data_IF_013512394721
#
_entry.id   IF_013512394721
#
_cell.length_a   1.000
_cell.length_b   1.000
_cell.length_c   1.000
_cell.angle_alpha   90.00
_cell.angle_beta   90.00
_cell.angle_gamma   90.00
#
_symmetry.space_group_name_H-M   'P 1'
#
loop_
_entity.id
_entity.type
_entity.pdbx_description
1 polymer ?
#
# COMPACT_ATOMS: atom_id res chain seq x y z
N UNK A 1 2.92 2.29 -12.92
CA UNK A 1 3.39 2.90 -13.67
C UNK A 1 5.32 1.78 -14.24
N UNK A 2 5.40 1.53 -13.65
CA UNK A 2 6.19 0.38 -13.69
C UNK A 2 6.19 -0.51 -12.90
N UNK A 3 6.58 -2.21 -12.95
CA UNK A 3 6.44 -3.24 -12.37
C UNK A 3 5.13 -4.10 -12.88
N UNK A 4 5.21 -4.91 -12.53
CA UNK A 4 4.50 -6.58 -12.49
C UNK A 4 4.78 -7.44 -11.15
N UNK A 5 3.54 -8.50 -11.03
CA UNK A 5 3.87 -9.63 -9.94
C UNK A 5 5.31 -10.11 -10.09
N UNK A 6 5.48 -10.68 -10.61
CA UNK A 6 6.69 -11.54 -11.02
C UNK A 6 8.47 -10.62 -10.28
N UNK A 7 8.16 -9.08 -10.24
CA UNK A 7 8.99 -8.48 -9.26
C UNK A 7 8.52 -8.94 -7.37
N UNK A 8 7.69 -8.87 -7.22
CA UNK A 8 7.41 -9.39 -5.80
C UNK A 8 7.29 -11.06 -5.80
N UNK A 9 7.71 -11.97 -6.72
CA UNK A 9 8.07 -13.35 -6.88
C UNK A 9 8.92 -13.50 -5.21
N UNK A 10 9.76 -13.15 -4.92
CA UNK A 10 11.09 -13.85 -3.52
C UNK A 10 10.49 -12.77 -2.77
N UNK A 11 9.67 -11.94 -2.65
CA UNK A 11 9.31 -11.63 -1.43
C UNK A 11 7.70 -12.27 -0.99
N UNK A 12 7.10 -12.80 -2.09
CA UNK A 12 5.95 -13.61 -1.63
C UNK A 12 6.20 -14.66 -1.16
N UNK A 13 7.41 -15.17 -1.60
CA UNK A 13 7.99 -16.47 -1.11
C UNK A 13 8.30 -16.73 0.44
N UNK A 14 8.96 -15.14 0.47
CA UNK A 14 9.65 -15.09 1.88
C UNK A 14 8.08 -15.00 3.00
N UNK A 15 7.04 -14.37 2.55
CA UNK A 15 6.13 -14.51 3.66
C UNK A 15 5.46 -15.61 3.47
N UNK A 16 5.80 -16.61 2.66
CA UNK A 16 4.76 -18.42 2.38
C UNK A 16 5.70 -18.96 3.30
N UNK A 17 7.02 -18.93 3.67
CA UNK A 17 7.99 -19.43 4.59
C UNK A 17 7.47 -19.45 5.74
N UNK A 18 6.91 -17.87 6.16
CA UNK A 18 6.42 -17.15 6.98
C UNK A 18 5.22 -18.05 8.13
N UNK A 19 4.62 -18.80 6.77
CA UNK A 19 3.31 -19.48 7.28
C UNK A 19 1.90 -18.73 6.62
N UNK A 20 2.08 -17.83 5.46
CA UNK A 20 0.92 -16.93 4.78
C UNK A 20 0.68 -17.69 3.91
N UNK A 21 -0.77 -17.87 3.23
CA UNK A 21 -1.07 -17.78 2.31
C UNK A 21 -0.83 -16.85 1.61
N UNK A 22 -0.43 -16.08 0.08
CA UNK A 22 -0.29 -15.08 -0.46
C UNK A 22 -0.64 -14.88 -2.29
N UNK A 23 -1.70 -13.90 -2.08
CA UNK A 23 -1.59 -13.51 -3.26
C UNK A 23 -1.46 -12.78 -4.05
N UNK A 24 -0.17 -12.86 -4.92
CA UNK A 24 0.45 -11.64 -5.78
C UNK A 24 -0.84 -11.06 -6.48
N UNK A 25 -1.00 -9.67 -6.81
CA UNK A 25 -2.19 -9.41 -7.67
C UNK A 25 -1.67 -8.17 -8.90
N UNK A 26 -2.28 -8.33 -9.73
CA UNK A 26 -1.85 -7.55 -11.04
C UNK A 26 -2.91 -6.51 -11.30
N UNK A 27 -2.71 -5.27 -11.54
CA UNK A 27 -3.42 -4.48 -12.01
C UNK A 27 -2.65 -3.54 -13.12
N UNK A 28 -3.22 -3.00 -14.07
CA UNK A 28 -3.09 -2.19 -15.17
C UNK A 28 -2.19 -0.98 -14.56
N UNK A 29 -1.50 -0.78 -15.18
CA UNK A 29 -0.36 0.13 -15.30
C UNK A 29 -0.72 1.86 -15.85
N UNK A 30 -0.17 2.99 -15.47
CA UNK A 30 -0.42 4.03 -15.93
C UNK A 30 0.86 4.41 -16.80
N UNK A 31 0.39 4.71 -18.08
CA UNK A 31 -0.62 5.71 -18.58
C UNK A 31 -1.74 5.26 -19.40
N UNK A 32 -2.04 4.05 -19.18
CA UNK A 32 -2.55 3.20 -20.24
C UNK A 32 -4.02 3.26 -19.53
N UNK A 33 -4.27 3.54 -17.93
CA UNK A 33 -5.20 3.35 -17.42
C UNK A 33 -5.12 5.02 -16.21
N UNK A 34 -6.22 4.79 -15.44
CA UNK A 34 -5.96 5.72 -14.04
C UNK A 34 -6.00 5.12 -12.67
N UNK A 35 -5.90 6.05 -11.75
CA UNK A 35 -5.93 5.05 -10.28
C UNK A 35 -7.01 4.72 -10.04
N UNK A 36 -8.10 5.31 -10.73
CA UNK A 36 -9.49 4.44 -10.37
C UNK A 36 -9.68 2.93 -11.02
N UNK A 37 -9.21 3.13 -11.67
CA UNK A 37 -9.23 1.66 -12.68
C UNK A 37 -8.12 0.59 -12.11
N UNK A 38 -6.97 1.43 -11.82
CA UNK A 38 -6.14 0.77 -10.73
C UNK A 38 -6.99 0.19 -9.44
N UNK A 39 -7.64 0.89 -8.51
CA UNK A 39 -8.38 0.94 -7.94
C UNK A 39 -9.55 -0.85 -7.96
N UNK A 40 -10.17 -0.57 -8.92
CA UNK A 40 -11.26 -1.33 -9.49
C UNK A 40 -10.51 -2.53 -9.50
N UNK A 41 -9.35 -2.79 -10.56
CA UNK A 41 -8.64 -3.90 -10.63
C UNK A 41 -8.16 -4.79 -8.66
N UNK A 42 -7.78 -3.99 -7.88
CA UNK A 42 -7.44 -4.63 -6.52
C UNK A 42 -8.79 -4.77 -6.32
N UNK A 43 -10.09 -4.07 -6.36
CA UNK A 43 -11.12 -4.81 -5.56
C UNK A 43 -11.53 -5.98 -6.48
N UNK A 44 -11.50 -6.45 -7.62
CA UNK A 44 -11.74 -7.78 -8.31
C UNK A 44 -11.29 -8.53 -7.69
N UNK A 45 -9.78 -8.38 -7.63
CA UNK A 45 -8.43 -9.48 -6.70
C UNK A 45 -9.45 -9.30 -5.62
N UNK A 46 -9.85 -8.40 -4.67
CA UNK A 46 -10.41 -8.93 -3.12
C UNK A 46 -11.88 -9.47 -3.31
N UNK A 47 -12.80 -9.26 -4.13
CA UNK A 47 -13.78 -10.28 -4.40
C UNK A 47 -13.82 -11.66 -4.89
N UNK A 48 -12.51 -11.99 -5.78
CA UNK A 48 -11.87 -13.50 -5.80
C UNK A 48 -11.10 -13.88 -4.78
N UNK A 49 -10.42 -13.26 -4.29
CA UNK A 49 -9.63 -13.78 -2.94
C UNK A 49 -10.88 -14.09 -1.59
N UNK A 50 -11.98 -13.18 -1.54
CA UNK A 50 -12.70 -13.57 -0.42
C UNK A 50 -13.19 -14.47 -1.02
N UNK A 51 -13.98 -15.19 -2.21
CA UNK A 51 -14.21 -16.32 -2.75
C UNK A 51 -13.96 -17.98 -2.43
N UNK A 52 -12.25 -17.70 -2.88
CA UNK A 52 -11.49 -18.38 -2.64
C UNK A 52 -10.59 -18.92 -1.54
N UNK A 53 -10.27 -17.78 -0.27
CA UNK A 53 -9.70 -17.98 0.76
C UNK A 53 -9.54 -19.20 1.42
N UNK A 54 -11.08 -19.67 1.73
CA UNK A 54 -11.42 -20.81 2.54
C UNK A 54 -10.70 -22.39 2.02
N UNK A 55 -11.51 -22.46 0.86
CA UNK A 55 -11.22 -23.29 -0.63
C UNK A 55 -9.42 -23.59 -0.36
N UNK A 56 -8.85 -22.27 -0.42
CA UNK A 56 -7.33 -22.42 -0.51
C UNK A 56 -6.58 -22.44 0.90
N UNK A 57 -7.07 -22.61 1.94
CA UNK A 57 -6.74 -23.15 3.49
C UNK A 57 -6.31 -21.82 4.00
N UNK A 58 -7.18 -20.83 3.55
CA UNK A 58 -6.83 -19.01 4.29
C UNK A 58 -7.76 -18.55 5.11
N UNK A 59 -7.14 -18.09 6.11
CA UNK A 59 -8.52 -17.71 7.61
C UNK A 59 -8.94 -16.51 7.23
N UNK A 60 -10.14 -16.18 6.93
CA UNK A 60 -11.00 -14.75 6.58
C UNK A 60 -10.82 -13.99 7.92
N UNK A 61 -10.39 -14.56 9.05
CA UNK A 61 -10.32 -13.52 10.24
C UNK A 61 -8.65 -12.53 10.12
N UNK A 62 -8.20 -13.41 9.70
CA UNK A 62 -6.17 -12.80 9.57
C UNK A 62 -6.00 -12.08 8.26
N UNK A 63 -6.66 -11.53 7.85
CA UNK A 63 -6.38 -10.97 6.04
C UNK A 63 -5.60 -9.62 6.31
N UNK A 64 -4.29 -9.71 6.03
CA UNK A 64 -3.34 -8.44 5.37
C UNK A 64 -2.96 -7.69 4.76
N UNK A 65 -2.96 -6.84 3.98
CA UNK A 65 -2.40 -5.99 2.78
C UNK A 65 -0.72 -6.02 2.90
N UNK A 66 -0.14 -5.98 1.88
CA UNK A 66 1.11 -5.76 1.90
C UNK A 66 1.12 -4.95 0.28
N UNK A 67 2.33 -3.94 0.30
CA UNK A 67 2.65 -3.38 -1.06
C UNK A 67 3.87 -2.37 -0.70
N UNK A 68 4.80 -1.91 -2.13
CA UNK A 68 5.82 -1.10 -1.94
C UNK A 68 5.51 -0.04 -3.09
N UNK A 69 6.03 1.20 -2.66
CA UNK A 69 6.09 2.31 -3.54
C UNK A 69 4.86 2.90 -3.94
N UNK A 70 4.34 2.77 -5.48
CA UNK A 70 2.85 2.75 -5.94
C UNK A 70 1.89 1.57 -5.42
N UNK A 71 2.29 0.85 -5.00
CA UNK A 71 1.61 -0.02 -4.72
C UNK A 71 1.23 0.02 -3.43
N UNK A 72 2.42 0.20 -2.21
CA UNK A 72 2.16 1.10 -0.86
C UNK A 72 0.78 2.61 -1.49
N UNK A 73 0.86 3.05 -2.33
CA UNK A 73 -0.21 3.93 -1.93
C UNK A 73 -1.39 3.51 -2.36
N UNK A 74 -1.77 2.19 -3.59
CA UNK A 74 -2.88 2.03 -3.87
C UNK A 74 -3.47 0.90 -2.77
N UNK A 75 -3.18 0.54 -1.81
CA UNK A 75 -3.41 -0.55 -1.17
C UNK A 75 -4.03 0.37 -0.02
N UNK A 76 -3.44 1.77 0.42
CA UNK A 76 -3.85 2.63 1.56
C UNK A 76 -5.39 3.09 0.78
N UNK A 77 -5.10 3.62 0.08
CA UNK A 77 -6.57 3.62 -0.74
C UNK A 77 -7.70 2.73 -0.96
N UNK A 78 -7.51 1.81 -1.52
CA UNK A 78 -8.18 0.54 -1.09
C UNK A 78 -8.48 0.03 0.58
N UNK A 79 -7.55 0.06 1.45
CA UNK A 79 -7.96 0.07 2.34
C UNK A 79 -8.93 1.31 2.86
N UNK A 80 -9.09 2.19 3.12
CA UNK A 80 -9.64 3.55 3.22
C UNK A 80 -11.33 3.08 2.26
N UNK A 81 -10.96 3.06 1.14
CA UNK A 81 -12.55 2.76 0.49
C UNK A 81 -13.11 1.39 1.22
N UNK A 82 -12.43 0.44 1.64
CA UNK A 82 -13.10 -0.86 2.32
C UNK A 82 -13.67 -0.07 3.45
N UNK A 83 -13.01 0.22 4.26
CA UNK A 83 -13.74 0.74 5.61
C UNK A 83 -14.83 2.19 5.85
N UNK A 84 -14.55 3.36 4.33
CA UNK A 84 -15.64 4.50 4.39
C UNK A 84 -16.36 4.21 2.76
N UNK A 85 -17.68 4.53 3.71
CA UNK A 85 -18.72 4.65 2.34
C UNK A 85 -18.38 6.00 1.45
N UNK A 86 -18.30 7.13 2.32
CA UNK A 86 -17.72 8.38 1.49
C UNK A 86 -17.03 7.82 0.69
N UNK A 87 -15.79 7.63 0.87
CA UNK A 87 -14.83 7.34 0.08
C UNK A 87 -14.97 6.37 -1.25
N UNK A 88 -15.75 5.13 -0.30
CA UNK A 88 -15.72 3.98 -1.97
C UNK A 88 -16.78 4.78 -2.99
N UNK A 89 -17.86 5.53 -2.42
CA UNK A 89 -18.74 6.18 -3.26
C UNK A 89 -17.97 7.72 -3.96
N UNK A 90 -16.91 8.04 -3.45
CA UNK A 90 -15.87 9.14 -4.45
C UNK A 90 -15.28 8.47 -4.93
N UNK A 91 -14.47 7.13 -5.26
CA UNK A 91 -14.13 6.43 -5.95
C UNK A 91 -14.94 5.79 -6.99
N UNK A 92 -16.05 5.59 -6.67
CA UNK A 92 -16.87 4.99 -7.63
C UNK A 92 -16.54 3.47 -7.34
N UNK A 93 -16.86 3.14 -6.43
CA UNK A 93 -15.98 1.73 -5.57
C UNK A 93 -17.24 0.92 -5.05
N UNK A 94 -17.39 -0.06 -5.01
CA UNK A 94 -18.65 -1.24 -4.01
C UNK A 94 -17.47 -1.89 -3.40
N UNK A 95 -17.73 -1.86 -2.01
CA UNK A 95 -16.40 -2.63 -1.08
C UNK A 95 -16.44 -4.07 -1.20
N UNK A 96 -15.54 -4.61 -1.68
CA UNK A 96 -15.62 -6.30 -1.25
C UNK A 96 -16.04 -6.91 0.28
N UNK A 97 -15.96 -6.43 1.17
CA UNK A 97 -16.57 -6.68 2.22
C UNK A 97 -15.51 -7.29 3.27
N UNK A 98 -14.17 -8.00 2.51
CA UNK A 98 -12.90 -8.78 2.67
C UNK A 98 -12.43 -7.71 3.67
N UNK A 99 -12.81 -8.36 5.26
CA UNK A 99 -12.11 -7.13 6.55
C UNK A 99 -10.36 -7.68 5.92
N UNK A 100 -9.86 -6.41 6.48
CA UNK A 100 -8.57 -6.28 6.48
C UNK A 100 -7.63 -5.67 7.55
N UNK A 101 -6.97 -6.68 8.38
CA UNK A 101 -7.01 -6.46 10.05
C UNK A 101 -5.21 -5.61 9.58
N UNK A 102 -4.75 -5.37 8.97
CA UNK A 102 -3.56 -4.58 9.10
C UNK A 102 -2.63 -4.30 7.58
N UNK A 103 -1.85 -3.37 7.35
CA UNK A 103 -1.13 -3.00 6.42
C UNK A 103 0.48 -2.85 6.70
N UNK A 104 1.14 -3.78 5.80
CA UNK A 104 2.49 -3.59 5.53
C UNK A 104 3.18 -2.55 4.12
N UNK A 105 3.06 -1.48 4.50
CA UNK A 105 3.69 -0.28 3.53
C UNK A 105 4.97 -0.06 3.47
N UNK A 106 5.55 -0.63 2.36
CA UNK A 106 7.12 -0.48 1.80
C UNK A 106 7.55 0.73 1.01
N UNK A 107 8.57 1.95 1.59
CA UNK A 107 8.81 2.73 1.09
C UNK A 107 7.21 3.29 0.10
N UNK A 108 6.47 4.04 0.72
CA UNK A 108 5.37 3.73 -0.08
C UNK A 108 5.42 5.49 -0.68
N UNK A 109 4.77 5.51 -1.93
CA UNK A 109 4.53 6.90 -2.58
C UNK A 109 2.89 7.38 -2.58
N UNK A 110 2.87 8.14 -1.02
CA UNK A 110 2.35 8.85 -0.67
C UNK A 110 1.79 9.89 -1.03
N UNK A 111 2.54 10.80 -1.49
CA UNK A 111 2.13 12.52 -1.59
C UNK A 111 2.43 12.58 -3.32
N UNK A 112 1.53 11.87 -3.91
CA UNK A 112 1.32 11.95 -5.61
C UNK A 112 1.24 13.19 -5.85
N UNK A 113 0.28 14.51 -5.53
CA UNK A 113 0.01 15.51 -5.72
C UNK A 113 1.42 16.72 -4.71
N UNK A 114 2.18 16.40 -4.31
CA UNK A 114 3.09 17.40 -3.62
C UNK A 114 3.69 18.35 -4.46
N UNK A 115 4.52 19.68 -3.87
CA UNK A 115 4.67 20.28 -4.84
C UNK A 115 6.58 20.10 -5.02
N UNK A 116 6.68 19.20 -5.64
CA UNK A 116 8.10 18.07 -5.72
C UNK A 116 7.49 17.51 -7.08
N UNK A 117 9.10 17.57 -7.46
CA UNK A 117 9.13 16.44 -8.93
C UNK A 117 8.53 15.63 -9.31
N UNK A 118 7.82 15.02 -8.50
CA UNK A 118 6.86 13.76 -8.92
C UNK A 118 5.41 14.26 -8.60
N UNK A 119 5.08 15.18 -7.69
CA UNK A 119 3.84 15.87 -7.49
C UNK A 119 3.42 16.47 -8.31
N UNK A 120 4.05 17.25 -9.41
CA UNK A 120 4.37 18.58 -10.25
C UNK A 120 3.67 17.84 -11.72
N UNK A 121 4.39 16.24 -12.16
CA UNK A 121 3.79 15.67 -13.30
C UNK A 121 2.95 14.54 -12.87
N UNK A 122 3.19 13.92 -11.98
CA UNK A 122 2.26 12.47 -11.62
C UNK A 122 0.61 12.84 -11.52
N UNK A 123 0.14 14.19 -11.06
CA UNK A 123 -1.07 13.61 -11.06
C UNK A 123 -2.09 13.92 -11.83
N UNK A 124 -1.63 14.46 -12.61
CA UNK A 124 -2.86 14.04 -14.26
C UNK A 124 -2.62 12.94 -14.82
N UNK A 125 -1.81 12.04 -15.09
CA UNK A 125 -1.71 10.90 -15.13
C UNK A 125 -2.22 9.85 -14.41
N UNK A 126 -1.77 9.73 -12.74
CA UNK A 126 -2.90 9.61 -11.69
C UNK A 126 -4.47 9.59 -11.97
N UNK A 127 -4.70 10.57 -11.75
CA UNK A 127 -6.37 10.81 -11.43
C UNK A 127 -6.59 11.59 -12.84
N UNK A 128 -6.50 11.96 -13.89
CA UNK A 128 -6.60 12.65 -15.23
C UNK A 128 -6.84 14.41 -14.82
N UNK A 129 -6.73 15.01 -15.76
CA UNK A 129 -6.41 16.32 -15.80
C UNK A 129 -7.47 17.06 -14.98
N UNK A 130 -8.50 16.64 -15.15
CA UNK A 130 -9.91 17.32 -14.04
C UNK A 130 -10.05 16.78 -12.81
N UNK A 131 -9.01 15.70 -12.46
CA UNK A 131 -9.32 15.51 -11.04
C UNK A 131 -9.84 16.32 -10.05
N UNK A 132 -9.28 17.44 -10.06
CA UNK A 132 -9.58 18.53 -9.06
C UNK A 132 -11.34 18.85 -8.73
N UNK A 133 -11.96 18.44 -9.97
CA UNK A 133 -13.14 18.85 -9.96
C UNK A 133 -13.95 17.00 -9.47
N UNK A 134 -13.41 16.00 -9.52
CA UNK A 134 -13.65 14.60 -8.77
C UNK A 134 -14.02 14.95 -7.64
N UNK A 135 -15.27 14.29 -7.15
CA UNK A 135 -15.64 14.12 -5.76
C UNK A 135 -14.21 13.27 -4.92
N UNK A 136 -13.69 12.49 -5.41
CA UNK A 136 -12.60 11.82 -4.97
C UNK A 136 -10.99 13.11 -4.10
N UNK A 137 -11.09 14.16 -5.28
CA UNK A 137 -10.01 14.91 -5.33
C UNK A 137 -9.44 15.41 -3.92
N UNK A 138 -10.27 15.43 -2.72
CA UNK A 138 -9.84 15.73 -1.25
C UNK A 138 -9.09 14.42 -0.61
N UNK A 139 -9.29 13.45 -1.31
CA UNK A 139 -8.26 12.00 -0.53
C UNK A 139 -6.99 12.17 -1.36
N UNK A 140 -7.16 12.93 -2.31
CA UNK A 140 -5.07 12.68 -3.13
C UNK A 140 -4.54 13.20 -1.99
N UNK A 141 -5.08 14.15 -0.89
CA UNK A 141 -3.35 14.60 -0.32
C UNK A 141 -3.72 13.17 1.24
N UNK A 142 -2.90 12.26 1.14
CA UNK A 142 -2.94 11.67 2.51
C UNK A 142 -2.95 11.92 3.77
N UNK A 143 -2.98 12.74 4.01
CA UNK A 143 -3.24 13.73 5.06
C UNK A 143 -5.06 13.79 5.47
N UNK A 144 -5.37 13.67 4.75
CA UNK A 144 -7.09 13.59 4.78
C UNK A 144 -7.42 12.69 6.00
N UNK A 145 -8.25 13.93 6.93
CA UNK A 145 -8.13 12.87 8.11
C UNK A 145 -9.59 12.11 8.23
N UNK A 146 -10.52 12.02 6.98
CA UNK A 146 -11.39 10.86 6.80
C UNK A 146 -11.05 9.76 6.01
N UNK A 147 -9.93 10.14 4.95
CA UNK A 147 -8.78 8.89 4.63
C UNK A 147 -8.48 8.41 6.05
N UNK A 148 -7.42 9.02 6.89
CA UNK A 148 -6.28 7.89 7.96
C UNK A 148 -7.37 7.85 9.01
N UNK A 149 -8.40 8.06 9.23
CA UNK A 149 -9.22 7.61 10.41
C UNK A 149 -9.97 5.87 9.69
N UNK A 150 -9.97 5.83 8.70
CA UNK A 150 -10.67 4.80 7.63
C UNK A 150 -9.90 3.78 7.49
N UNK A 151 -8.33 3.70 7.82
CA UNK A 151 -6.91 3.00 7.68
C UNK A 151 -7.21 1.96 9.06
N UNK A 152 -6.74 0.39 8.30
CA UNK A 152 -6.24 -0.40 9.51
C UNK A 152 -5.05 -0.17 9.99
N UNK A 153 -4.50 -0.50 11.31
CA UNK A 153 -3.36 -0.26 11.63
C UNK A 153 -2.26 -0.48 10.42
N UNK A 154 -1.06 0.33 10.44
CA UNK A 154 -0.12 0.44 9.96
C UNK A 154 1.51 0.31 9.86
N UNK A 155 2.07 -1.14 9.24
CA UNK A 155 3.18 -0.99 9.24
C UNK A 155 4.18 -0.19 8.06
N UNK A 156 4.85 0.48 8.86
CA UNK A 156 5.45 1.44 7.75
C UNK A 156 7.27 0.82 7.37
N UNK A 157 7.74 0.86 6.30
CA UNK A 157 9.59 0.67 6.67
C UNK A 157 9.68 1.63 5.21
N UNK A 158 11.02 2.06 5.31
CA UNK A 158 11.81 3.01 4.27
C UNK A 158 13.12 3.02 4.86
N UNK A 159 14.22 3.55 4.03
CA UNK A 159 15.77 3.60 4.27
C UNK A 159 16.31 4.68 4.22
N UNK A 160 17.42 5.21 4.73
CA UNK A 160 17.90 6.60 4.75
C UNK A 160 17.94 6.78 3.44
N UNK A 161 18.52 5.58 2.23
CA UNK A 161 19.58 6.08 1.18
C UNK A 161 17.67 6.11 0.06
N UNK A 162 16.57 5.78 0.76
CA UNK A 162 15.18 5.74 -0.10
C UNK A 162 14.83 7.08 -0.71
N UNK A 163 14.89 7.52 -2.12
CA UNK A 163 14.26 8.40 -2.18
C UNK A 163 12.78 9.07 -2.11
N UNK A 164 11.97 8.12 -2.13
CA UNK A 164 11.21 8.42 -0.92
C UNK A 164 10.78 8.41 0.57
N UNK A 165 11.86 8.08 1.22
CA UNK A 165 12.24 8.53 2.49
C UNK A 165 11.16 9.40 2.98
N UNK A 166 11.29 10.64 2.73
CA UNK A 166 10.36 11.50 3.52
C UNK A 166 9.19 11.57 2.95
N UNK A 167 8.52 10.45 2.13
CA UNK A 167 6.99 10.50 1.80
C UNK A 167 6.29 9.45 2.71
N UNK A 168 7.28 8.03 3.26
CA UNK A 168 6.86 7.79 4.18
C UNK A 168 7.12 8.10 5.73
N UNK A 169 8.07 9.09 5.74
CA UNK A 169 8.35 9.13 7.30
C UNK A 169 7.38 11.02 7.54
N UNK A 170 6.69 11.67 6.83
CA UNK A 170 5.58 12.33 6.68
C UNK A 170 4.59 12.03 6.62
N UNK A 171 4.33 11.05 6.15
CA UNK A 171 3.00 9.98 6.14
C UNK A 171 2.80 9.44 7.52
N UNK A 172 4.08 9.09 8.11
CA UNK A 172 4.05 8.51 9.25
C UNK A 172 3.22 9.74 10.52
N UNK A 173 4.59 10.78 10.73
CA UNK A 173 3.75 11.81 11.10
C UNK A 173 2.12 12.37 11.08
N UNK A 174 1.62 11.83 9.85
CA UNK A 174 -0.04 12.18 9.68
C UNK A 174 -0.63 11.23 10.49
N UNK A 175 0.05 9.81 10.29
CA UNK A 175 -0.85 9.02 11.60
C UNK A 175 -0.85 9.48 12.83
N UNK A 176 0.62 9.83 13.15
CA UNK A 176 0.91 9.99 14.67
C UNK A 176 -0.12 11.12 15.25
N UNK A 177 -0.30 12.18 14.21
CA UNK A 177 -1.80 13.52 14.43
C UNK A 177 -3.24 12.74 14.22
N UNK A 178 -3.18 11.71 13.61
CA UNK A 178 -4.42 11.33 13.28
C UNK A 178 -4.90 10.17 14.75
N UNK A 179 -3.68 10.13 15.48
CA UNK A 179 -3.84 8.90 16.58
C UNK A 179 -4.11 7.57 16.10
N UNK A 180 -3.70 7.06 15.68
CA UNK A 180 -3.56 5.82 14.52
C UNK A 180 -2.92 5.19 14.89
N UNK A 181 -2.98 3.50 15.11
CA UNK A 181 -2.20 2.09 14.99
C UNK A 181 -1.01 2.41 14.42
N UNK A 182 0.37 2.59 14.29
CA UNK A 182 0.81 2.48 13.68
C UNK A 182 2.58 2.09 13.64
N UNK A 183 3.34 1.63 12.93
CA UNK A 183 4.70 1.66 13.29
C UNK A 183 5.57 1.72 12.58
N UNK A 184 6.95 2.94 12.55
CA UNK A 184 7.88 3.06 11.45
C UNK A 184 9.01 2.32 11.80
N UNK A 185 9.59 1.90 11.23
CA UNK A 185 11.06 1.51 10.89
C UNK A 185 11.67 1.53 9.70
N UNK A 186 12.97 2.86 9.96
CA UNK A 186 13.84 3.48 9.58
C UNK A 186 15.50 2.65 9.15
N UNK A 187 15.57 2.02 8.36
CA UNK A 187 17.03 1.36 7.80
C UNK A 187 18.00 2.15 7.73
N UNK A 188 19.10 2.17 8.64
CA UNK A 188 19.88 3.01 8.61
C UNK A 188 21.06 3.54 6.91
N UNK A 189 21.71 4.43 7.10
CA UNK A 189 22.70 5.08 5.66
C UNK A 189 23.10 4.08 5.19
N UNK A 190 23.30 2.76 3.99
CA UNK A 190 23.84 1.91 3.80
C UNK A 190 23.33 1.84 2.11
N UNK A 191 24.10 2.31 1.36
CA UNK A 191 24.18 2.18 -0.34
C UNK A 191 23.18 1.25 -0.92
N UNK A 192 23.06 -0.11 -0.34
CA UNK A 192 22.71 -1.12 -0.55
C UNK A 192 20.96 -1.15 -0.34
N UNK A 193 20.54 -0.41 0.71
CA UNK A 193 19.34 -0.25 1.26
C UNK A 193 18.79 1.19 0.10
N UNK A 194 18.65 0.93 -0.75
CA UNK A 194 17.44 1.83 -2.04
C UNK A 194 16.09 1.95 -1.46
N UNK A 195 15.08 2.27 -2.52
CA UNK A 195 14.17 2.26 -2.86
C UNK A 195 14.00 0.89 -2.90
N UNK A 196 12.39 0.49 -1.89
CA UNK A 196 11.95 -0.89 -1.53
C UNK A 196 13.38 -2.20 -1.58
N UNK A 197 14.02 -1.83 -0.99
CA UNK A 197 15.05 -3.02 -1.12
C UNK A 197 14.48 -4.48 -0.71
N UNK A 198 13.66 -4.08 0.54
CA UNK A 198 13.17 -5.33 1.13
C UNK A 198 12.67 -6.41 0.13
N UNK A 199 12.06 -5.59 -1.15
CA UNK A 199 11.21 -6.12 -2.29
C UNK A 199 12.33 -6.64 -3.47
N UNK A 200 13.16 -5.38 -3.71
CA UNK A 200 14.00 -5.77 -5.20
C UNK A 200 15.31 -6.88 -4.67
N UNK A 201 15.89 -6.40 -3.86
CA UNK A 201 17.03 -6.91 -3.14
C UNK A 201 16.68 -7.94 -1.62
N UNK A 202 15.98 -9.08 -2.05
CA UNK A 202 15.46 -10.05 -1.54
C UNK A 202 16.46 -10.70 -0.88
N UNK A 203 18.03 -10.89 -0.95
CA UNK A 203 18.81 -11.87 -0.73
C UNK A 203 19.49 -11.01 0.80
N UNK A 204 19.48 -9.55 0.33
CA UNK A 204 19.86 -9.24 2.03
C UNK A 204 19.77 -9.24 3.00
N UNK A 205 20.36 -9.56 4.52
CA UNK A 205 20.20 -9.73 5.39
C UNK A 205 18.73 -8.61 6.04
N UNK A 206 18.83 -7.67 5.77
CA UNK A 206 18.32 -6.30 5.92
C UNK A 206 16.79 -6.76 5.36
N UNK A 207 16.86 -7.20 4.28
CA UNK A 207 15.29 -7.55 3.70
C UNK A 207 14.40 -9.00 4.53
N UNK A 208 15.47 -9.77 4.88
CA UNK A 208 15.31 -11.16 5.95
C UNK A 208 14.46 -10.27 7.36
N UNK A 209 15.11 -9.12 7.66
CA UNK A 209 14.93 -8.38 9.14
C UNK A 209 13.65 -7.58 8.42
N UNK A 210 13.11 -7.02 7.48
CA UNK A 210 12.17 -6.29 7.21
C UNK A 210 11.15 -7.39 7.02
N UNK A 211 10.96 -8.20 6.70
CA UNK A 211 9.81 -9.46 6.48
C UNK A 211 9.68 -9.86 8.22
N UNK A 212 10.61 -10.40 8.84
CA UNK A 212 10.46 -10.64 10.07
C UNK A 212 9.58 -9.38 11.00
N UNK A 213 10.32 -7.93 10.77
CA UNK A 213 9.46 -7.09 11.47
C UNK A 213 8.27 -7.07 11.33
N UNK A 214 7.74 -6.89 9.73
CA UNK A 214 6.33 -6.79 9.80
C UNK A 214 5.26 -7.97 9.77
N UNK A 215 5.99 -9.26 9.91
CA UNK A 215 5.05 -10.25 9.85
C UNK A 215 4.78 -10.11 11.84
N UNK A 216 5.73 -10.02 12.70
CA UNK A 216 4.99 -9.66 13.92
C UNK A 216 4.38 -8.41 14.35
N UNK A 217 4.60 -7.28 13.44
CA UNK A 217 3.68 -6.18 13.48
C UNK A 217 1.99 -7.22 12.99
N UNK A 218 1.84 -7.38 11.81
CA UNK A 218 0.82 -7.97 10.80
C UNK A 218 0.05 -8.90 12.20
N UNK A 219 0.72 -9.91 12.94
CA UNK A 219 -0.02 -10.80 13.37
C UNK A 219 -0.16 -10.13 15.18
N UNK A 220 -0.14 -9.29 15.79
CA UNK A 220 -1.06 -8.28 17.06
C UNK A 220 -2.42 -8.02 16.47
N UNK A 221 -3.05 -8.34 14.92
CA UNK A 221 -3.82 -7.77 14.62
C UNK A 221 -4.65 -9.58 13.82
#
# INVERSE_FOLDING_TARGET
IIGNKEFNRYFCALLCKKGFLVYSIEYRLIPDCLIYDQIADVFMAMDYIKERLAADGGDSSHVYMAGDSGGACLITYANAIQNNTNIARAANVTPSGLRINALGLISGMFYTSRFDKIGLFLPKYLYGRDYKKNAFAKYVNPENRELLNSLAPVWLVTSHNDFLRRYTTDFEKALTRAEREHELVVFPKNKKLTHAFSVFEPFLPESSEVIDMMVKYLRKF
#
